data_IF_399631650383
#
_entry.id   IF_399631650383
#
_cell.length_a   1.000
_cell.length_b   1.000
_cell.length_c   1.000
_cell.angle_alpha   90.00
_cell.angle_beta   90.00
_cell.angle_gamma   90.00
#
_symmetry.space_group_name_H-M   'P 1'
#
loop_
_entity.id
_entity.type
_entity.pdbx_description
1 polymer ?
#
# COMPACT_ATOMS: atom_id res chain seq x y z
N UNK A 1 -1.62 20.50 3.62
CA UNK A 1 -1.65 18.70 3.29
C UNK A 1 -0.34 18.34 4.01
N UNK A 2 0.61 18.75 3.35
CA UNK A 2 2.36 18.08 3.33
C UNK A 2 2.47 18.23 4.75
N UNK A 3 3.03 19.47 5.40
CA UNK A 3 2.95 20.00 6.71
C UNK A 3 2.48 18.73 7.57
N UNK A 4 0.88 18.87 7.52
CA UNK A 4 0.21 18.23 8.62
C UNK A 4 0.66 16.43 8.12
N UNK A 5 0.67 15.95 7.11
CA UNK A 5 0.95 15.02 6.78
C UNK A 5 2.03 13.63 6.57
N UNK A 6 3.32 14.29 6.21
CA UNK A 6 4.32 14.38 6.04
C UNK A 6 5.22 14.93 6.58
N UNK A 7 5.27 16.24 6.94
CA UNK A 7 6.65 17.23 7.63
C UNK A 7 6.87 16.89 9.06
N UNK A 8 5.43 17.50 9.80
CA UNK A 8 5.48 17.16 11.43
C UNK A 8 4.97 16.22 11.50
N UNK A 9 5.09 14.63 11.04
CA UNK A 9 4.23 13.16 11.49
C UNK A 9 5.64 12.59 11.16
N UNK A 10 6.31 12.00 11.95
CA UNK A 10 7.55 10.94 11.82
C UNK A 10 7.50 9.70 11.18
N UNK A 11 6.31 9.30 10.92
CA UNK A 11 5.98 7.99 10.18
C UNK A 11 6.12 8.40 9.11
N UNK A 12 4.90 9.54 8.93
CA UNK A 12 4.74 10.11 7.13
C UNK A 12 6.54 10.36 6.52
N UNK A 13 7.12 10.91 7.40
CA UNK A 13 8.58 11.41 6.65
C UNK A 13 8.95 10.07 6.28
N UNK A 14 9.30 8.79 7.33
CA UNK A 14 9.88 7.67 7.49
C UNK A 14 9.33 7.06 6.16
N UNK A 15 7.69 6.85 5.75
CA UNK A 15 7.02 6.44 4.62
C UNK A 15 7.63 7.32 3.31
N UNK A 16 7.47 8.92 3.33
CA UNK A 16 8.31 9.06 2.47
C UNK A 16 9.64 8.65 1.69
N UNK A 17 10.13 8.74 2.30
CA UNK A 17 11.78 8.41 2.31
C UNK A 17 11.82 7.06 1.61
N UNK A 18 11.29 6.18 2.91
CA UNK A 18 10.53 4.55 1.94
C UNK A 18 10.57 4.20 0.83
N UNK A 19 9.45 4.85 0.29
CA UNK A 19 8.71 4.62 -1.18
C UNK A 19 10.09 5.29 -1.87
N UNK A 20 10.45 6.37 -1.73
CA UNK A 20 11.77 7.08 -2.49
C UNK A 20 12.86 6.31 -3.05
N UNK A 21 13.46 5.69 -1.64
CA UNK A 21 14.42 4.70 -1.65
C UNK A 21 14.18 3.07 -2.79
N UNK A 22 12.79 2.78 -2.27
CA UNK A 22 12.20 1.70 -2.67
C UNK A 22 12.10 2.17 -4.04
N UNK A 23 11.54 3.17 -5.10
CA UNK A 23 11.76 3.11 -6.40
C UNK A 23 12.83 4.38 -6.76
N UNK A 24 13.54 3.78 -7.58
CA UNK A 24 14.67 3.89 -8.51
C UNK A 24 14.27 5.35 -9.70
N UNK A 25 13.94 4.91 -10.85
CA UNK A 25 13.25 5.66 -11.85
C UNK A 25 11.62 5.59 -11.82
N UNK A 26 10.70 4.51 -11.80
CA UNK A 26 9.22 4.87 -11.80
C UNK A 26 8.65 5.90 -11.15
N UNK A 27 7.89 6.98 -11.70
CA UNK A 27 7.26 8.04 -11.15
C UNK A 27 6.69 7.85 -9.19
N UNK A 28 6.36 6.59 -8.94
CA UNK A 28 6.19 6.28 -7.82
C UNK A 28 7.60 6.62 -6.41
N UNK A 29 7.86 6.62 -6.69
CA UNK A 29 8.77 7.33 -5.93
C UNK A 29 8.92 8.98 -5.59
N UNK A 30 8.30 9.71 -6.65
CA UNK A 30 7.67 11.07 -6.10
C UNK A 30 6.37 10.88 -5.16
N UNK A 31 6.43 12.17 -3.84
CA UNK A 31 5.28 11.71 -3.42
C UNK A 31 4.45 12.14 -3.86
N UNK A 32 2.66 11.39 -3.76
CA UNK A 32 1.35 12.40 -4.31
C UNK A 32 0.91 13.96 -4.02
N UNK A 33 1.76 13.98 -3.06
CA UNK A 33 1.62 15.75 -2.33
C UNK A 33 2.59 16.62 -2.81
N UNK A 34 4.03 16.03 -3.49
CA UNK A 34 4.43 16.74 -4.25
C UNK A 34 5.77 17.09 -3.58
N UNK A 35 7.19 17.72 -4.03
CA UNK A 35 7.76 18.20 -2.91
C UNK A 35 7.77 19.78 -2.64
N UNK A 36 8.39 20.12 -1.83
CA UNK A 36 7.56 21.20 -1.12
C UNK A 36 8.46 22.47 -2.31
N UNK A 37 9.41 22.16 -2.86
CA UNK A 37 10.12 23.13 -4.09
C UNK A 37 9.51 23.35 -5.18
N UNK A 38 8.56 22.07 -5.51
CA UNK A 38 7.36 21.89 -6.60
C UNK A 38 6.36 22.62 -6.18
N UNK A 39 5.58 22.65 -4.86
CA UNK A 39 4.63 22.97 -4.62
C UNK A 39 4.35 24.81 -4.78
N UNK A 40 5.99 25.22 -3.91
CA UNK A 40 6.54 27.32 -4.76
C UNK A 40 6.12 27.04 -5.35
N UNK A 41 6.55 26.27 -6.88
CA UNK A 41 6.94 27.15 -8.52
C UNK A 41 5.51 26.60 -9.47
N UNK A 42 4.76 25.69 -8.73
CA UNK A 42 3.21 25.09 -9.36
C UNK A 42 2.59 26.51 -9.40
N UNK A 43 1.99 26.77 -10.84
CA UNK A 43 1.16 27.69 -11.05
C UNK A 43 -0.21 27.27 -11.46
N UNK A 44 -1.08 28.62 -11.31
CA UNK A 44 -2.26 28.27 -11.74
C UNK A 44 -2.63 27.74 -13.38
N UNK A 45 -1.92 28.04 -14.37
CA UNK A 45 -1.81 27.67 -15.60
C UNK A 45 -0.94 25.96 -15.82
N UNK A 46 -0.31 25.74 -14.89
CA UNK A 46 0.08 24.56 -15.06
C UNK A 46 -0.55 23.54 -14.22
N UNK A 47 -1.62 23.84 -13.59
CA UNK A 47 -3.01 23.19 -12.62
C UNK A 47 -3.91 23.12 -13.81
N UNK A 48 -4.22 24.30 -14.51
CA UNK A 48 -5.39 24.02 -15.90
C UNK A 48 -4.86 23.30 -17.04
N UNK A 49 -3.36 23.10 -17.53
CA UNK A 49 -2.92 22.50 -18.41
C UNK A 49 -2.83 21.35 -18.12
N UNK A 50 -2.69 20.67 -16.51
CA UNK A 50 -3.01 19.40 -16.32
C UNK A 50 -4.69 18.97 -16.18
N UNK A 51 -5.75 20.09 -16.06
CA UNK A 51 -6.78 19.89 -15.96
C UNK A 51 -7.34 19.00 -17.45
N UNK A 52 -6.89 20.35 -18.60
CA UNK A 52 -7.02 20.01 -20.28
C UNK A 52 -6.68 18.78 -20.41
N UNK A 53 -5.62 18.16 -20.26
CA UNK A 53 -4.83 17.18 -20.84
C UNK A 53 -5.53 15.85 -20.05
N UNK A 54 -5.88 15.93 -19.08
CA UNK A 54 -6.27 14.32 -18.31
C UNK A 54 -7.50 14.12 -17.92
N UNK A 55 -8.26 15.36 -17.53
CA UNK A 55 -9.52 15.50 -17.64
C UNK A 55 -10.72 15.76 -18.67
N UNK A 56 -10.55 14.50 -19.32
CA UNK A 56 -11.37 14.39 -20.50
C UNK A 56 -11.99 13.30 -21.19
N UNK A 57 -12.94 13.31 -21.43
CA UNK A 57 -14.31 12.38 -21.48
C UNK A 57 -13.63 10.94 -22.02
N UNK A 58 -12.69 10.71 -22.67
CA UNK A 58 -11.99 9.78 -23.06
C UNK A 58 -11.37 9.10 -22.03
N UNK A 59 -10.64 9.68 -20.79
CA UNK A 59 -10.35 9.22 -20.02
C UNK A 59 -11.14 9.40 -18.55
N UNK A 60 -12.44 9.22 -18.60
CA UNK A 60 -12.91 9.26 -17.80
C UNK A 60 -14.63 7.79 -17.58
N UNK A 61 -14.70 7.67 -16.27
CA UNK A 61 -15.70 6.58 -16.17
C UNK A 61 -16.57 7.29 -15.72
N UNK A 62 -18.14 6.91 -15.91
CA UNK A 62 -19.39 7.50 -14.34
C UNK A 62 -20.49 6.06 -14.71
N UNK A 63 -20.20 5.87 -13.09
CA UNK A 63 -20.86 4.77 -12.57
C UNK A 63 -22.24 5.57 -11.87
N UNK A 64 -23.47 5.33 -12.07
CA UNK A 64 -24.45 5.52 -11.64
C UNK A 64 -25.16 4.61 -10.90
N UNK A 65 -25.34 4.47 -9.86
CA UNK A 65 -26.42 3.04 -8.95
C UNK A 65 -27.04 3.85 -8.19
N UNK A 66 -28.42 3.34 -7.74
CA UNK A 66 -29.17 3.75 -7.23
C UNK A 66 -30.90 3.36 -7.86
N UNK A 67 -31.97 3.94 -7.25
CA UNK A 67 -32.99 3.71 -8.12
C UNK A 67 -33.29 4.83 -9.50
N UNK A 68 -32.74 4.11 -10.25
CA UNK A 68 -32.49 4.80 -12.15
C UNK A 68 -32.64 3.76 -12.88
N UNK A 69 -33.44 4.40 -13.83
CA UNK A 69 -33.65 3.97 -15.06
C UNK A 69 -32.84 4.04 -15.88
N UNK A 70 -31.83 3.02 -16.48
CA UNK A 70 -30.93 3.34 -17.86
C UNK A 70 -31.71 4.10 -19.00
N UNK A 71 -32.47 4.16 -19.29
CA UNK A 71 -33.37 4.68 -20.54
C UNK A 71 -33.42 6.09 -20.27
N UNK A 72 -33.30 6.24 -19.00
CA UNK A 72 -33.79 7.83 -18.72
C UNK A 72 -32.54 8.28 -18.37
N UNK A 73 -31.54 7.77 -17.14
CA UNK A 73 -30.72 8.24 -17.32
C UNK A 73 -29.39 8.57 -18.06
N UNK A 74 -29.50 7.35 -19.26
CA UNK A 74 -28.56 7.51 -19.89
C UNK A 74 -28.09 9.18 -21.45
N UNK A 75 -29.57 9.47 -21.11
CA UNK A 75 -30.11 10.53 -22.18
C UNK A 75 -29.46 12.22 -21.27
N UNK A 76 -29.85 11.81 -20.05
CA UNK A 76 -29.80 12.98 -19.07
C UNK A 76 -27.75 13.08 -19.22
N UNK A 77 -27.39 11.92 -19.30
CA UNK A 77 -25.67 12.04 -19.24
C UNK A 77 -24.70 12.34 -20.37
N UNK A 78 -25.84 11.97 -21.50
CA UNK A 78 -25.19 12.57 -22.66
C UNK A 78 -25.46 13.81 -23.15
N UNK A 79 -26.67 14.53 -22.39
CA UNK A 79 -27.05 16.26 -22.59
C UNK A 79 -25.90 16.74 -21.89
N UNK A 80 -25.53 16.22 -20.59
CA UNK A 80 -24.57 17.08 -19.99
C UNK A 80 -23.17 17.16 -20.46
N UNK A 81 -22.59 15.85 -20.79
CA UNK A 81 -21.45 15.25 -21.08
C UNK A 81 -20.53 15.29 -22.45
N UNK A 82 -22.13 14.52 -23.17
CA UNK A 82 -21.95 13.98 -24.56
C UNK A 82 -21.32 15.12 -25.32
N UNK A 83 -21.58 16.77 -25.07
CA UNK A 83 -20.96 18.26 -25.69
C UNK A 83 -19.67 18.44 -24.90
N UNK A 84 -19.01 17.67 -24.73
CA UNK A 84 -17.46 17.91 -23.95
C UNK A 84 -16.58 17.71 -24.96
N UNK A 85 -15.32 18.28 -24.97
CA UNK A 85 -14.76 17.57 -26.57
C UNK A 85 -13.92 16.72 -26.25
N UNK A 86 -14.26 15.78 -26.80
CA UNK A 86 -12.94 14.32 -27.30
C UNK A 86 -11.53 15.00 -27.32
N UNK A 87 -10.70 14.48 -26.66
CA UNK A 87 -9.47 13.82 -27.49
C UNK A 87 -8.68 12.54 -27.14
N UNK A 88 -7.57 11.96 -27.96
CA UNK A 88 -6.70 11.01 -27.20
C UNK A 88 -6.48 10.84 -26.02
N UNK A 89 -6.96 9.42 -25.49
CA UNK A 89 -6.19 9.43 -23.88
C UNK A 89 -4.78 9.85 -24.09
N UNK A 90 -4.66 10.63 -22.44
CA UNK A 90 -3.01 10.28 -22.33
C UNK A 90 -1.91 9.22 -22.60
N UNK A 91 -0.75 9.51 -22.71
CA UNK A 91 0.45 8.59 -23.10
C UNK A 91 0.23 7.83 -21.65
N UNK A 92 0.14 6.93 -21.61
CA UNK A 92 -0.27 6.14 -20.04
C UNK A 92 1.34 5.62 -20.56
N UNK A 93 2.29 5.22 -20.75
CA UNK A 93 3.56 5.17 -21.12
C UNK A 93 4.70 5.43 -19.55
N UNK A 94 5.28 4.94 -19.20
CA UNK A 94 6.03 5.54 -17.58
C UNK A 94 7.26 4.72 -17.33
N UNK A 95 8.58 5.59 -17.28
CA UNK A 95 9.88 4.85 -16.84
C UNK A 95 9.35 3.56 -16.14
N UNK A 96 9.83 2.43 -16.38
CA UNK A 96 9.36 0.94 -15.65
C UNK A 96 10.55 0.80 -14.84
N UNK A 97 10.08 0.93 -13.24
CA UNK A 97 11.00 0.13 -12.22
C UNK A 97 11.83 -0.83 -12.53
N UNK A 98 13.52 -0.68 -12.81
CA UNK A 98 14.61 -1.96 -13.00
C UNK A 98 14.65 -2.57 -11.75
N UNK A 99 14.41 -4.09 -12.11
CA UNK A 99 14.26 -5.32 -10.86
C UNK A 99 15.26 -4.52 -9.06
N UNK A 100 14.89 -4.48 -8.55
CA UNK A 100 15.70 -4.27 -7.38
C UNK A 100 16.64 -5.58 -7.37
N UNK A 101 17.78 -4.58 -6.86
CA UNK A 101 19.11 -6.41 -6.48
C UNK A 101 19.92 -6.33 -5.44
N UNK A 102 19.64 -5.38 -4.64
CA UNK A 102 20.22 -5.57 -2.97
C UNK A 102 19.46 -4.87 -2.24
N UNK A 103 18.62 -5.18 -0.96
CA UNK A 103 18.19 -4.44 -0.21
C UNK A 103 18.73 -3.60 0.29
N UNK A 104 17.90 -2.54 0.53
CA UNK A 104 17.59 -1.16 0.60
C UNK A 104 16.92 -0.98 1.88
N UNK A 105 17.83 0.43 3.12
CA UNK A 105 17.66 0.21 4.31
C UNK A 105 17.63 2.03 4.48
N UNK A 106 16.70 2.81 5.32
CA UNK A 106 16.35 3.82 5.46
C UNK A 106 16.35 3.90 6.70
N UNK A 107 16.82 4.74 7.89
CA UNK A 107 17.04 5.01 9.00
C UNK A 107 16.78 6.08 9.70
N UNK A 108 15.74 6.75 9.74
CA UNK A 108 15.01 8.33 10.53
C UNK A 108 15.20 8.08 11.96
N UNK A 109 16.31 8.73 12.42
CA UNK A 109 16.26 8.81 13.75
C UNK A 109 16.14 10.29 14.42
N UNK A 110 15.35 10.39 15.10
CA UNK A 110 15.26 11.40 16.06
C UNK A 110 14.38 11.42 17.12
N UNK A 111 13.40 12.25 17.83
CA UNK A 111 12.41 12.06 18.91
C UNK A 111 10.95 12.32 18.30
N UNK A 112 10.98 10.74 17.95
CA UNK A 112 9.63 10.32 17.61
C UNK A 112 9.91 8.85 17.94
N UNK A 113 8.29 8.10 17.78
CA UNK A 113 8.17 7.01 18.11
C UNK A 113 8.62 5.78 17.24
N UNK A 114 8.89 4.73 17.86
CA UNK A 114 9.93 3.70 16.83
C UNK A 114 8.87 3.01 16.25
N UNK A 115 9.04 2.80 15.07
CA UNK A 115 8.59 2.35 13.72
C UNK A 115 9.24 1.39 12.97
N UNK A 116 8.93 -0.10 12.34
CA UNK A 116 9.27 -0.71 11.28
C UNK A 116 8.33 -0.96 10.20
N UNK A 117 9.03 -0.57 8.65
CA UNK A 117 8.15 -0.95 7.88
C UNK A 117 9.57 -2.01 6.91
N UNK A 118 9.33 -2.63 6.28
CA UNK A 118 9.51 -3.50 4.79
C UNK A 118 8.56 -3.67 3.52
N UNK A 119 9.27 -3.17 2.40
CA UNK A 119 8.43 -3.50 1.11
C UNK A 119 9.21 -4.46 0.31
N UNK A 120 7.97 -5.14 -0.72
CA UNK A 120 8.81 -5.69 -2.15
C UNK A 120 8.02 -5.52 -2.97
N UNK A 121 8.60 -5.21 -4.39
CA UNK A 121 8.04 -5.44 -5.42
C UNK A 121 7.79 -6.39 -5.91
N UNK A 122 6.42 -6.42 -6.43
CA UNK A 122 5.71 -7.24 -6.68
C UNK A 122 4.85 -6.67 -8.14
N UNK A 123 4.22 -7.46 -9.22
CA UNK A 123 3.49 -6.86 -10.18
C UNK A 123 2.48 -5.95 -9.96
N UNK A 124 1.69 -5.61 -11.18
CA UNK A 124 0.34 -4.89 -11.00
C UNK A 124 -1.14 -5.71 -10.62
N UNK A 125 -1.91 -4.59 -10.11
CA UNK A 125 -3.08 -5.20 -10.35
C UNK A 125 -4.07 -5.86 -11.62
N UNK A 126 -3.54 -6.24 -12.72
CA UNK A 126 -3.89 -6.55 -13.46
C UNK A 126 -3.21 -8.18 -13.83
N UNK A 127 -1.76 -8.82 -12.56
CA UNK A 127 -1.29 -9.71 -12.47
C UNK A 127 -2.27 -10.85 -12.36
N UNK A 128 -2.22 -12.08 -12.53
CA UNK A 128 -3.26 -13.43 -12.40
C UNK A 128 -2.45 -13.86 -10.85
N UNK A 129 -1.77 -13.53 -10.30
CA UNK A 129 -1.10 -13.54 -8.79
C UNK A 129 -1.68 -12.30 -7.53
N UNK A 130 -2.23 -11.35 -8.09
CA UNK A 130 -2.80 -10.03 -7.29
C UNK A 130 -3.88 -10.74 -6.38
N UNK A 131 -5.12 -12.12 -6.71
CA UNK A 131 -5.72 -12.37 -5.44
C UNK A 131 -5.04 -13.17 -4.59
N UNK A 132 -3.57 -13.82 -5.28
CA UNK A 132 -2.67 -14.43 -4.51
C UNK A 132 -2.32 -13.83 -3.14
N UNK A 133 -1.88 -11.84 -3.65
CA UNK A 133 -1.06 -11.35 -2.67
C UNK A 133 -1.98 -10.99 -1.69
N UNK A 134 -3.69 -10.54 -2.72
CA UNK A 134 -4.63 -10.26 -1.10
C UNK A 134 -4.94 -11.50 -0.25
N UNK A 135 -4.96 -12.69 -0.48
CA UNK A 135 -4.43 -13.60 0.54
C UNK A 135 -3.74 -13.65 1.48
N UNK A 136 -2.24 -13.31 1.66
CA UNK A 136 -1.22 -13.31 2.01
C UNK A 136 -1.18 -12.10 3.12
N UNK A 137 -1.78 -11.02 2.41
CA UNK A 137 -2.45 -9.96 3.19
C UNK A 137 -3.29 -10.96 3.64
N UNK A 138 -4.46 -11.00 3.97
CA UNK A 138 -5.36 -11.31 4.69
C UNK A 138 -5.05 -12.77 5.95
N UNK A 139 -4.53 -13.78 5.27
CA UNK A 139 -3.53 -14.90 6.60
C UNK A 139 -2.79 -14.21 7.33
N UNK A 140 -1.51 -12.96 6.78
CA UNK A 140 -1.20 -12.52 7.83
C UNK A 140 -1.64 -11.11 9.10
N UNK A 141 -2.86 -10.75 7.84
CA UNK A 141 -2.81 -9.57 9.35
C UNK A 141 -4.58 -9.24 9.57
N UNK A 142 -5.17 -10.20 8.72
CA UNK A 142 -6.82 -9.90 9.35
C UNK A 142 -7.21 -10.82 10.93
N UNK A 143 -7.46 -9.55 11.55
CA UNK A 143 -7.63 -9.69 12.76
C UNK A 143 -6.98 -10.51 13.78
N UNK A 144 -7.70 -11.07 14.93
CA UNK A 144 -6.87 -11.47 16.03
C UNK A 144 -6.49 -13.20 15.69
N UNK A 145 -6.82 -13.36 14.64
CA UNK A 145 -6.15 -14.67 14.23
C UNK A 145 -5.27 -14.93 13.32
N UNK A 146 -4.88 -13.87 12.69
CA UNK A 146 -3.90 -13.26 11.62
C UNK A 146 -2.51 -14.32 12.12
N UNK A 147 -1.50 -14.34 11.46
CA UNK A 147 -0.16 -15.17 11.60
C UNK A 147 0.58 -13.95 12.32
N UNK A 148 0.66 -12.49 11.96
CA UNK A 148 1.30 -11.40 12.35
C UNK A 148 1.14 -11.13 13.88
N UNK A 149 -0.47 -10.80 14.01
CA UNK A 149 -0.86 -11.04 15.46
C UNK A 149 -0.85 -11.63 16.24
N UNK A 150 -0.80 -12.93 16.57
CA UNK A 150 -0.89 -14.31 17.35
C UNK A 150 1.14 -13.86 17.59
N UNK A 151 2.06 -13.94 16.70
CA UNK A 151 3.19 -13.83 16.73
C UNK A 151 3.64 -12.86 17.31
N UNK A 152 3.62 -11.57 16.99
CA UNK A 152 4.41 -10.36 17.53
C UNK A 152 3.49 -9.40 18.40
N UNK A 153 2.38 -9.80 18.57
CA UNK A 153 0.97 -9.54 19.72
C UNK A 153 1.34 -10.31 20.91
N UNK A 154 0.45 -10.99 20.55
CA UNK A 154 -0.09 -12.03 21.61
C UNK A 154 0.61 -12.75 22.15
N UNK A 155 1.52 -13.82 21.59
CA UNK A 155 2.80 -14.45 21.79
C UNK A 155 3.75 -14.02 22.35
N UNK A 156 4.70 -13.60 21.39
CA UNK A 156 5.83 -12.54 21.43
C UNK A 156 5.76 -11.11 22.85
N UNK A 157 4.93 -10.72 22.61
CA UNK A 157 4.56 -9.19 23.11
C UNK A 157 5.14 -7.92 22.89
N UNK A 158 6.03 -8.20 21.58
CA UNK A 158 6.71 -6.98 21.55
C UNK A 158 6.33 -5.77 20.38
N UNK A 159 5.21 -6.40 19.97
CA UNK A 159 4.52 -5.23 19.03
C UNK A 159 2.49 -4.60 19.58
N UNK A 160 2.54 -3.58 19.77
CA UNK A 160 1.39 -2.85 19.64
C UNK A 160 0.68 -3.17 18.76
N UNK A 161 1.34 -3.52 17.27
CA UNK A 161 0.51 -3.26 16.19
C UNK A 161 1.43 -4.36 15.11
N UNK A 162 1.06 -5.04 14.17
CA UNK A 162 1.63 -5.63 13.43
C UNK A 162 1.06 -6.35 12.16
N UNK A 163 1.16 -5.46 10.94
CA UNK A 163 -0.01 -6.11 10.04
C UNK A 163 1.11 -5.86 8.62
N UNK A 164 0.77 -6.83 7.08
CA UNK A 164 1.03 -6.55 5.97
C UNK A 164 -0.35 -6.49 5.26
N UNK A 165 0.20 -5.59 3.89
CA UNK A 165 -0.24 -4.98 3.28
C UNK A 165 -0.14 -4.77 1.69
N UNK A 166 -1.14 -4.66 0.82
CA UNK A 166 -0.49 -4.70 -0.71
C UNK A 166 -1.16 -2.90 -1.13
N UNK A 167 -0.68 -2.39 -1.97
CA UNK A 167 -0.85 -1.27 -2.80
C UNK A 167 -0.31 -0.37 -2.48
N UNK A 168 0.47 -0.08 -2.12
CA UNK A 168 1.61 0.76 -1.45
C UNK A 168 2.95 1.34 -2.75
N UNK A 169 3.11 2.48 -3.45
CA UNK A 169 1.98 4.01 -3.15
C UNK A 169 0.66 3.79 -3.93
N UNK A 170 0.74 2.69 -4.73
CA UNK A 170 -0.45 2.75 -5.48
C UNK A 170 -0.70 1.04 -6.19
N UNK A 171 -2.28 0.82 -7.13
CA UNK A 171 -1.55 -0.69 -7.15
C UNK A 171 -1.73 -0.49 -9.08
N UNK A 172 -1.88 0.63 -9.85
CA UNK A 172 -1.91 0.70 -11.33
C UNK A 172 -0.80 -0.17 -12.16
N UNK A 173 0.28 0.21 -11.45
CA UNK A 173 1.87 -0.45 -11.83
C UNK A 173 2.22 -0.91 -11.00
N UNK A 174 2.97 -2.14 -11.10
CA UNK A 174 3.73 -2.42 -10.08
C UNK A 174 4.22 -1.65 -8.80
N UNK A 175 3.79 -2.36 -7.65
CA UNK A 175 4.36 -1.88 -6.50
C UNK A 175 4.58 -2.75 -5.34
N UNK A 176 4.30 -2.20 -4.20
CA UNK A 176 5.16 -2.54 -2.64
C UNK A 176 3.92 -3.32 -1.79
N UNK A 177 3.82 -4.78 -1.78
CA UNK A 177 3.59 -5.51 -0.91
C UNK A 177 4.62 -5.02 0.44
N UNK A 178 3.99 -4.71 1.53
CA UNK A 178 4.35 -4.29 2.54
C UNK A 178 4.57 -4.68 4.01
N UNK A 179 5.37 -4.64 4.49
CA UNK A 179 4.66 -5.40 6.17
C UNK A 179 5.05 -4.43 7.35
N UNK A 180 4.38 -4.14 8.23
CA UNK A 180 4.91 -2.75 9.60
C UNK A 180 4.35 -3.34 10.38
N UNK A 181 5.03 -2.94 11.56
CA UNK A 181 4.74 -2.99 12.87
C UNK A 181 5.12 -1.92 13.88
N UNK A 182 4.85 -2.01 15.06
CA UNK A 182 4.81 -0.68 16.42
C UNK A 182 5.14 -1.59 17.52
N UNK A 183 6.54 -1.17 17.74
CA UNK A 183 7.15 -1.93 19.10
C UNK A 183 6.13 -1.34 20.18
N UNK A 184 6.14 -2.54 21.15
CA UNK A 184 5.96 -1.94 22.97
C UNK A 184 6.88 -1.37 23.28
N UNK A 185 6.82 -0.25 24.59
CA UNK A 185 7.38 0.41 25.36
C UNK A 185 8.73 -1.10 25.88
N UNK A 186 10.57 -1.01 25.81
CA UNK A 186 11.34 -1.79 25.83
C UNK A 186 11.54 -2.99 24.79
N UNK A 187 10.79 -2.52 23.29
CA UNK A 187 11.46 -3.15 22.50
C UNK A 187 12.05 -2.49 21.05
N UNK A 188 12.39 -3.06 20.17
CA UNK A 188 13.11 -2.24 19.13
C UNK A 188 12.44 -2.47 17.98
N UNK A 189 12.43 -1.39 16.81
CA UNK A 189 12.06 -1.99 15.73
C UNK A 189 12.59 -2.87 14.96
N UNK A 190 14.72 -3.02 15.29
CA UNK A 190 14.52 -4.60 15.04
C UNK A 190 14.11 -5.89 15.12
N UNK A 191 13.75 -6.06 16.66
CA UNK A 191 13.27 -7.16 17.46
C UNK A 191 12.18 -7.34 16.11
N UNK A 192 11.42 -6.45 15.73
CA UNK A 192 10.29 -6.25 14.96
C UNK A 192 10.11 -6.97 13.45
N UNK A 193 11.32 -6.36 13.31
CA UNK A 193 11.84 -6.95 11.38
C UNK A 193 12.35 -8.52 11.35
N UNK A 194 12.75 -9.14 12.50
CA UNK A 194 12.71 -10.55 13.00
C UNK A 194 12.44 -11.11 13.27
N UNK A 195 11.57 -10.68 13.66
CA UNK A 195 9.80 -11.80 13.98
C UNK A 195 9.08 -11.38 12.84
N UNK A 196 8.93 -10.82 12.05
CA UNK A 196 8.28 -10.41 10.91
C UNK A 196 9.04 -11.45 9.71
N UNK A 197 10.27 -11.38 9.69
CA UNK A 197 11.08 -12.18 8.87
C UNK A 197 11.20 -13.93 8.92
N UNK A 198 10.72 -14.37 10.66
CA UNK A 198 10.71 -15.72 10.72
C UNK A 198 9.39 -15.89 10.46
N UNK A 199 8.00 -15.19 10.34
CA UNK A 199 6.92 -15.77 9.87
C UNK A 199 6.43 -15.43 8.78
N UNK A 200 7.42 -14.53 7.74
CA UNK A 200 8.14 -14.47 6.14
C UNK A 200 8.08 -16.07 6.11
N UNK A 201 9.52 -16.43 6.43
CA UNK A 201 9.93 -17.72 6.42
C UNK A 201 9.12 -19.19 6.54
N UNK A 202 8.33 -18.71 7.58
CA UNK A 202 7.38 -19.99 7.49
C UNK A 202 6.67 -20.00 6.18
N UNK A 203 6.01 -18.58 5.94
CA UNK A 203 4.91 -18.89 4.96
C UNK A 203 5.53 -19.12 3.99
N UNK A 204 7.03 -19.01 3.55
CA UNK A 204 8.06 -20.04 2.55
C UNK A 204 7.91 -21.10 2.45
N UNK A 205 8.06 -21.88 3.66
CA UNK A 205 8.11 -22.80 3.48
C UNK A 205 7.46 -24.45 4.18
N UNK A 206 6.41 -23.70 4.91
CA UNK A 206 5.07 -24.59 5.14
C UNK A 206 4.09 -24.10 4.27
N UNK A 207 3.18 -25.04 4.42
CA UNK A 207 1.92 -25.05 3.48
C UNK A 207 0.81 -24.27 4.21
N UNK A 208 -0.20 -23.67 4.43
CA UNK A 208 -1.44 -22.96 4.87
C UNK A 208 -2.24 -24.34 5.01
N UNK A 209 -2.73 -24.16 6.17
CA UNK A 209 -3.94 -25.16 6.57
C UNK A 209 -5.03 -24.85 5.95
N UNK A 210 -6.01 -26.16 5.68
CA UNK A 210 -7.33 -25.96 4.93
C UNK A 210 -8.36 -25.09 5.43
N UNK A 211 -8.37 -24.96 6.66
CA UNK A 211 -9.15 -24.44 7.61
C UNK A 211 -8.24 -22.68 7.84
N UNK A 212 -7.27 -22.17 7.33
CA UNK A 212 -7.00 -21.02 6.97
C UNK A 212 -7.19 -20.65 5.57
N UNK A 213 -7.12 -21.34 4.57
CA UNK A 213 -7.20 -21.23 3.49
C UNK A 213 -9.28 -20.58 3.31
N UNK A 214 -9.91 -21.91 3.95
CA UNK A 214 -11.35 -21.75 4.00
C UNK A 214 -11.18 -20.54 4.79
N UNK A 215 -10.79 -20.35 5.65
CA UNK A 215 -11.30 -18.91 6.07
C UNK A 215 -11.28 -17.63 5.39
N UNK A 216 -10.00 -17.43 4.28
CA UNK A 216 -9.63 -16.65 3.61
C UNK A 216 -10.73 -16.16 2.62
N UNK A 217 -11.04 -17.66 1.73
CA UNK A 217 -12.44 -17.48 0.67
C UNK A 217 -13.31 -17.56 1.33
N UNK A 218 -14.14 -17.08 3.10
CA UNK A 218 -14.95 -17.18 3.25
C UNK A 218 -14.67 -15.94 3.67
N UNK A 219 -13.84 -14.96 4.20
CA UNK A 219 -13.51 -13.39 4.49
C UNK A 219 -13.62 -12.64 3.17
N UNK A 220 -12.78 -13.13 1.90
CA UNK A 220 -13.24 -12.82 0.99
C UNK A 220 -14.53 -13.04 0.06
N UNK A 221 -15.24 -13.45 0.03
CA UNK A 221 -16.17 -13.53 -0.09
C UNK A 221 -17.38 -12.57 0.31
N UNK A 222 -17.26 -12.83 2.01
CA UNK A 222 -17.86 -12.03 2.96
C UNK A 222 -18.10 -10.08 2.38
N UNK A 223 -16.55 -9.61 2.32
CA UNK A 223 -15.71 -8.67 1.89
C UNK A 223 -16.55 -8.38 0.97
N UNK A 224 -17.03 -9.00 -0.49
CA UNK A 224 -17.01 -9.07 -1.65
C UNK A 224 -18.89 -8.86 -1.40
N UNK A 225 -19.26 -9.23 -0.76
CA UNK A 225 -20.88 -9.55 -0.52
C UNK A 225 -21.00 -8.02 0.71
N UNK A 226 -20.40 -7.70 1.41
CA UNK A 226 -20.30 -6.36 2.24
C UNK A 226 -20.42 -4.76 1.17
N UNK A 227 -19.01 -5.17 0.37
CA UNK A 227 -18.79 -4.04 -0.68
C UNK A 227 -19.82 -4.00 -1.66
N UNK A 228 -21.08 -5.06 -2.01
CA UNK A 228 -22.43 -5.12 -2.84
C UNK A 228 -23.54 -4.74 -1.97
N UNK A 229 -23.12 -4.53 -0.90
CA UNK A 229 -24.39 -4.08 -0.08
C UNK A 229 -25.05 -2.73 0.16
N UNK A 230 -24.44 -1.84 -0.61
CA UNK A 230 -24.68 -0.18 -0.95
C UNK A 230 -24.39 0.58 -2.24
N UNK A 231 -25.32 1.43 -2.58
CA UNK A 231 -24.52 1.91 -3.86
C UNK A 231 -23.67 2.56 -4.21
N UNK A 232 -23.09 2.91 -2.95
CA UNK A 232 -21.79 3.65 -3.03
C UNK A 232 -20.52 2.32 -3.37
N UNK A 233 -20.53 1.28 -2.64
CA UNK A 233 -19.79 0.10 -2.73
C UNK A 233 -20.15 -0.21 -4.31
N UNK A 234 -21.19 -0.57 -4.81
CA UNK A 234 -21.52 -1.21 -6.05
C UNK A 234 -21.25 -0.28 -7.27
N UNK A 235 -21.33 1.14 -6.90
CA UNK A 235 -20.51 2.04 -7.88
C UNK A 235 -19.32 2.06 -8.15
N UNK A 236 -18.53 1.56 -6.70
CA UNK A 236 -17.07 1.44 -6.72
C UNK A 236 -16.48 0.00 -7.64
N UNK A 237 -17.93 -1.15 -7.94
CA UNK A 237 -17.04 -2.36 -7.99
C UNK A 237 -17.37 -2.50 -9.47
N UNK A 238 -18.31 -1.43 -10.31
CA UNK A 238 -18.76 -1.49 -11.32
C UNK A 238 -18.06 -0.71 -12.20
N UNK A 239 -16.90 0.29 -11.40
CA UNK A 239 -15.84 1.06 -12.12
C UNK A 239 -14.23 0.19 -12.35
N UNK A 240 -14.12 -0.81 -10.91
CA UNK A 240 -13.23 -1.62 -10.85
C UNK A 240 -13.46 -3.23 -11.65
N UNK A 241 -14.71 -3.57 -11.63
CA UNK A 241 -15.24 -5.15 -12.33
C UNK A 241 -14.82 -5.43 -13.67
N UNK A 242 -14.28 -4.66 -14.10
CA UNK A 242 -13.81 -5.26 -15.81
C UNK A 242 -12.75 -6.39 -15.85
N UNK A 243 -12.46 -6.82 -14.75
CA UNK A 243 -10.93 -7.44 -14.13
C UNK A 243 -11.06 -8.58 -13.34
N UNK A 244 -10.74 -9.85 -13.58
CA UNK A 244 -10.65 -10.66 -13.27
C UNK A 244 -11.54 -12.26 -12.40
N UNK A 245 -10.73 -13.51 -12.17
CA UNK A 245 -10.89 -14.41 -11.01
C UNK A 245 -10.49 -15.88 -10.51
N UNK A 246 -9.53 -16.21 -10.02
CA UNK A 246 -9.02 -17.09 -9.58
C UNK A 246 -7.41 -18.12 -8.84
N UNK A 247 -7.61 -18.72 -7.68
CA UNK A 247 -6.90 -18.66 -6.66
C UNK A 247 -6.43 -20.24 -5.81
N UNK A 248 -5.18 -20.63 -5.82
CA UNK A 248 -4.76 -22.03 -5.09
C UNK A 248 -3.59 -21.53 -3.83
N UNK A 249 -3.64 -23.00 -3.42
CA UNK A 249 -2.63 -23.18 -2.16
C UNK A 249 -1.16 -22.85 -2.63
N UNK A 250 -1.18 -23.69 -3.70
CA UNK A 250 -0.05 -23.33 -4.57
C UNK A 250 0.74 -22.65 -4.74
N UNK A 251 -0.42 -21.59 -5.42
CA UNK A 251 0.05 -19.82 -5.84
C UNK A 251 0.78 -19.33 -4.44
N UNK A 252 -0.09 -19.25 -3.55
CA UNK A 252 0.62 -18.36 -2.16
C UNK A 252 1.79 -18.67 -1.68
N UNK A 253 2.40 -20.13 -1.64
CA UNK A 253 3.70 -20.49 -1.86
C UNK A 253 4.81 -19.85 -2.85
N UNK A 254 4.11 -19.97 -3.85
CA UNK A 254 5.04 -19.63 -5.16
C UNK A 254 5.36 -18.28 -4.94
N UNK A 255 4.52 -17.33 -5.08
CA UNK A 255 4.46 -16.03 -4.98
C UNK A 255 5.33 -15.53 -3.61
N UNK A 256 4.50 -16.01 -2.38
CA UNK A 256 5.63 -15.46 -1.74
C UNK A 256 6.77 -15.49 -1.76
N UNK A 257 7.55 -16.90 -2.40
CA UNK A 257 9.47 -17.45 -2.66
C UNK A 257 9.47 -16.73 -3.57
N UNK A 258 8.74 -16.10 -4.86
CA UNK A 258 9.41 -15.54 -5.53
C UNK A 258 9.61 -13.68 -5.28
N UNK A 259 8.32 -13.10 -4.51
CA UNK A 259 8.56 -11.73 -3.97
C UNK A 259 9.28 -11.82 -2.75
N UNK A 260 9.67 -12.21 -1.60
CA UNK A 260 9.81 -11.92 -0.43
C UNK A 260 10.65 -12.61 -0.08
N UNK A 261 12.26 -11.38 -1.16
CA UNK A 261 13.65 -12.40 -0.72
C UNK A 261 14.35 -10.42 -0.69
N UNK A 262 15.34 -11.30 0.21
CA UNK A 262 16.63 -9.85 0.41
C UNK A 262 16.96 -9.46 -0.83
N UNK A 263 16.87 -9.82 -2.11
CA UNK A 263 17.61 -8.60 -3.15
C UNK A 263 16.17 -7.98 -3.46
N UNK A 264 14.70 -7.82 -3.04
CA UNK A 264 13.95 -7.22 -3.62
C UNK A 264 13.55 -7.06 -2.25
N UNK A 265 13.92 -6.43 -1.16
CA UNK A 265 13.72 -5.59 0.15
C UNK A 265 14.31 -4.62 0.29
N UNK A 266 12.83 -3.54 0.41
CA UNK A 266 13.12 -2.18 1.05
C UNK A 266 13.14 -2.25 2.74
N UNK A 267 13.80 -1.70 3.55
CA UNK A 267 13.67 -1.30 5.12
C UNK A 267 12.95 -0.03 5.33
N UNK A 268 12.13 0.75 6.00
CA UNK A 268 12.63 1.98 6.65
C UNK A 268 12.13 1.65 7.97
N UNK A 269 13.30 2.34 9.12
CA UNK A 269 12.96 2.50 10.38
C UNK A 269 13.21 3.42 10.96
N UNK A 270 12.27 4.03 11.56
CA UNK A 270 12.40 4.57 13.15
C UNK A 270 12.72 4.99 14.68
N UNK A 271 13.65 5.06 14.71
CA UNK A 271 15.15 5.08 15.86
C UNK A 271 14.66 6.06 16.43
N UNK A 272 14.12 6.23 17.87
CA UNK A 272 14.25 6.73 18.60
C UNK A 272 15.56 7.11 19.52
N UNK A 273 15.95 8.43 19.28
CA UNK A 273 17.08 8.67 20.35
C UNK A 273 16.90 9.02 21.52
N UNK A 274 17.84 8.26 22.29
CA UNK A 274 17.66 7.93 24.03
C UNK A 274 18.52 9.45 23.81
N UNK A 275 17.45 10.54 24.88
CA UNK A 275 18.02 11.48 25.57
C UNK A 275 19.32 11.31 25.78
N UNK A 276 20.22 12.04 25.51
CA UNK A 276 21.94 12.21 26.18
C UNK A 276 21.49 12.79 27.59
N UNK A 277 21.91 11.70 28.45
CA UNK A 277 21.92 12.17 29.77
C UNK A 277 22.90 13.34 30.08
N UNK A 278 22.88 14.42 29.91
CA UNK A 278 23.59 15.79 29.87
C UNK A 278 23.85 15.64 31.99
N UNK A 279 25.13 14.81 32.21
CA UNK A 279 25.64 15.09 33.40
C UNK A 279 25.47 16.26 33.93
N UNK A 280 24.52 17.02 34.63
CA UNK A 280 24.70 18.02 35.62
C UNK A 280 25.33 18.24 36.71
N UNK A 281 27.04 17.88 36.26
CA UNK A 281 27.77 17.94 37.60
C UNK A 281 28.02 19.26 37.87
N UNK A 282 26.69 19.63 38.82
CA UNK A 282 27.07 20.84 39.75
C UNK A 282 28.11 20.80 40.46
N UNK A 283 29.11 21.18 40.66
CA UNK A 283 30.72 21.11 41.31
C UNK A 283 29.82 22.08 42.57
N UNK A 284 30.18 21.50 43.89
CA UNK A 284 29.89 22.48 44.97
C UNK A 284 30.88 23.20 44.92
#
# INVERSE_FOLDING_TARGET
ERRMRTDSNPVGRLVEQFITASFQAHPYQRPTVGWMSDLHTFSATDARKFFDQYYIPSNMVVAVVGDVKASETIPIIEKYFGRLPTKPKPDERTTTEPAQNSERRVVLRGAAQPFYIEGYHRPDYLSPDDAVYDAISDLMSNGRTSRLYRALVRDKKIAAFAAGFSGLPGNKYPHLFSFYAVPVPGHTPQELGEAIHAEIERLKKEDITDDELKMIKTRAKADLIRGLGDNSGLAQQLAIYQSRYKVSKVDIRRVANQTFTDNNRTVGINETLKASSATQGGAQ
#
